data_IF_361973861073
#
_entry.id   IF_361973861073
#
_cell.length_a   1.000
_cell.length_b   1.000
_cell.length_c   1.000
_cell.angle_alpha   90.00
_cell.angle_beta   90.00
_cell.angle_gamma   90.00
#
_symmetry.space_group_name_H-M   'P 1'
#
loop_
_entity.id
_entity.type
_entity.pdbx_description
1 polymer ?
#
# COMPACT_ATOMS: atom_id res chain seq x y z
N UNK A 1 14.39 6.93 -48.32
CA UNK A 1 14.55 6.08 -46.79
C UNK A 1 14.09 6.79 -45.65
N UNK A 2 12.89 6.75 -45.65
CA UNK A 2 12.02 7.66 -44.67
C UNK A 2 12.00 7.02 -43.50
N UNK A 3 12.86 7.82 -42.48
CA UNK A 3 13.07 7.32 -41.38
C UNK A 3 11.68 7.79 -39.78
N UNK A 4 10.88 5.95 -40.61
CA UNK A 4 9.81 6.15 -39.41
C UNK A 4 10.06 7.01 -37.94
N UNK A 5 9.29 8.38 -37.65
CA UNK A 5 9.54 8.96 -36.60
C UNK A 5 8.89 7.75 -35.78
N UNK A 6 10.21 7.96 -33.87
CA UNK A 6 9.55 6.90 -33.27
C UNK A 6 7.84 7.57 -32.82
N UNK A 7 7.32 6.26 -32.72
CA UNK A 7 5.70 6.50 -32.59
C UNK A 7 6.22 6.72 -30.64
N UNK A 8 6.13 8.27 -30.23
CA UNK A 8 6.07 8.40 -28.94
C UNK A 8 4.59 8.05 -28.34
N UNK A 9 4.65 6.48 -28.05
CA UNK A 9 3.20 6.21 -26.97
C UNK A 9 3.64 6.72 -25.97
N UNK A 10 2.42 7.88 -25.61
CA UNK A 10 2.19 8.61 -24.48
C UNK A 10 1.79 7.84 -23.49
N UNK A 11 3.33 7.91 -22.45
CA UNK A 11 3.50 6.86 -21.15
C UNK A 11 2.11 6.74 -20.51
N UNK A 12 1.52 8.37 -20.34
CA UNK A 12 0.55 8.40 -19.47
C UNK A 12 -0.73 7.61 -20.25
N UNK A 13 -0.90 7.54 -21.37
CA UNK A 13 -2.26 6.66 -21.86
C UNK A 13 -2.16 5.06 -21.63
N UNK A 14 -0.61 4.94 -21.49
CA UNK A 14 -0.71 3.11 -21.34
C UNK A 14 -0.73 2.46 -19.67
N UNK A 15 -0.13 3.92 -18.92
CA UNK A 15 -0.77 3.85 -17.29
C UNK A 15 -1.66 4.47 -16.79
N UNK A 16 -2.66 5.57 -17.21
CA UNK A 16 -3.73 5.75 -16.66
C UNK A 16 -5.28 4.97 -17.07
N UNK A 17 -4.89 4.02 -16.73
CA UNK A 17 -6.52 3.23 -17.00
C UNK A 17 -6.59 3.17 -15.40
N UNK A 18 -7.74 2.94 -15.23
CA UNK A 18 -8.88 2.51 -13.85
C UNK A 18 -9.24 1.14 -14.18
N UNK A 19 -9.45 0.16 -13.63
CA UNK A 19 -9.63 -0.99 -13.55
C UNK A 19 -11.09 -1.12 -12.35
N UNK A 20 -12.08 -1.50 -13.40
CA UNK A 20 -13.59 -1.64 -12.44
C UNK A 20 -13.38 -2.63 -11.57
N UNK A 21 -13.05 -2.83 -10.04
CA UNK A 21 -13.06 -3.62 -9.45
C UNK A 21 -14.13 -3.55 -8.05
N UNK A 22 -14.72 -4.72 -7.87
CA UNK A 22 -15.59 -4.34 -6.98
C UNK A 22 -14.94 -4.83 -5.51
N UNK A 23 -14.58 -3.73 -4.21
CA UNK A 23 -14.31 -3.85 -3.14
C UNK A 23 -15.19 -4.59 -2.17
N UNK A 24 -14.43 -5.29 -1.43
CA UNK A 24 -15.28 -6.04 -0.24
C UNK A 24 -15.55 -5.41 0.81
N UNK A 25 -14.55 -4.04 0.93
CA UNK A 25 -14.38 -3.20 1.78
C UNK A 25 -13.83 -1.79 1.31
N UNK A 26 -14.97 -0.70 1.84
CA UNK A 26 -14.01 0.57 1.25
C UNK A 26 -15.11 1.88 2.23
N UNK A 27 -13.68 2.46 2.64
CA UNK A 27 -14.09 3.96 3.91
C UNK A 27 -14.49 4.92 2.78
N UNK A 28 -15.17 5.63 3.41
CA UNK A 28 -15.82 7.45 3.01
C UNK A 28 -14.73 8.02 2.68
N UNK A 29 -15.36 8.72 1.76
CA UNK A 29 -13.83 9.97 1.13
C UNK A 29 -13.34 10.64 3.11
N UNK A 30 -12.10 10.79 2.80
CA UNK A 30 -12.05 12.02 3.84
C UNK A 30 -11.05 11.33 5.06
N UNK A 31 -9.95 11.70 5.32
CA UNK A 31 -9.52 11.37 6.36
C UNK A 31 -9.87 12.17 7.60
N UNK A 32 -10.54 11.17 8.73
CA UNK A 32 -10.98 11.65 9.95
C UNK A 32 -10.69 10.60 11.12
N UNK A 33 -10.59 11.06 12.10
CA UNK A 33 -10.35 9.59 13.28
C UNK A 33 -11.31 8.71 13.38
N UNK A 34 -12.52 8.72 12.82
CA UNK A 34 -13.32 7.79 12.73
C UNK A 34 -13.01 6.24 11.52
N UNK A 35 -12.20 7.07 10.17
CA UNK A 35 -11.72 6.36 9.22
C UNK A 35 -10.67 6.04 9.96
N UNK A 36 -9.78 6.45 10.52
CA UNK A 36 -8.51 6.05 11.48
C UNK A 36 -9.03 4.84 12.35
N UNK A 37 -9.76 4.65 12.71
CA UNK A 37 -10.36 3.66 13.89
C UNK A 37 -10.70 2.34 13.42
N UNK A 38 -11.68 2.75 11.98
CA UNK A 38 -12.47 2.09 11.10
C UNK A 38 -11.15 1.06 10.74
N UNK A 39 -9.91 1.67 9.75
CA UNK A 39 -9.07 0.69 9.26
C UNK A 39 -8.39 -0.24 10.29
N UNK A 40 -7.75 0.42 11.31
CA UNK A 40 -7.00 -0.38 12.41
C UNK A 40 -8.01 -1.39 12.58
N UNK A 41 -9.25 -1.28 13.08
CA UNK A 41 -10.01 -2.58 13.32
C UNK A 41 -10.48 -3.20 12.38
N UNK A 42 -10.47 -3.25 10.45
CA UNK A 42 -10.87 -4.08 9.65
C UNK A 42 -9.34 -4.49 9.70
N UNK A 43 -8.00 -4.08 10.22
CA UNK A 43 -6.68 -4.81 10.21
C UNK A 43 -6.02 -5.80 11.24
N UNK A 44 -6.98 -5.52 12.28
CA UNK A 44 -6.59 -5.80 13.82
C UNK A 44 -5.71 -5.60 14.48
N UNK A 45 -5.48 -4.38 14.39
CA UNK A 45 -4.24 -3.96 14.59
C UNK A 45 -4.20 -3.87 16.77
N UNK A 46 -3.25 -3.91 16.84
CA UNK A 46 -3.16 -3.76 18.15
C UNK A 46 -3.46 -2.48 19.01
N UNK A 47 -3.69 -2.20 20.07
CA UNK A 47 -4.11 -1.04 20.67
C UNK A 47 -2.93 0.40 20.29
N UNK A 48 -1.42 -0.12 20.88
CA UNK A 48 -0.60 0.86 20.70
C UNK A 48 -0.26 1.27 19.23
N UNK A 49 -1.11 0.41 17.69
CA UNK A 49 -0.68 0.71 16.67
C UNK A 49 -1.72 2.19 15.76
N UNK A 50 -3.28 1.54 16.56
CA UNK A 50 -3.99 2.53 17.22
C UNK A 50 -3.29 3.66 17.61
N UNK A 51 -3.01 3.71 18.95
CA UNK A 51 -2.57 5.09 19.50
C UNK A 51 -1.31 5.89 18.43
N UNK A 52 -0.77 5.09 17.69
CA UNK A 52 0.45 5.92 17.36
C UNK A 52 -0.36 6.31 15.85
N UNK A 53 -1.69 5.67 15.16
CA UNK A 53 -2.20 6.13 14.02
C UNK A 53 -2.79 7.38 14.41
N UNK A 54 -3.58 7.53 15.63
CA UNK A 54 -4.24 8.66 16.22
C UNK A 54 -3.34 9.89 16.70
N UNK A 55 -2.26 9.55 16.87
CA UNK A 55 -1.28 10.70 17.14
C UNK A 55 -0.83 11.54 15.99
N UNK A 56 -0.58 10.68 15.27
CA UNK A 56 -0.32 10.83 13.30
C UNK A 56 -1.13 11.75 12.90
N UNK A 57 -2.78 11.08 13.04
CA UNK A 57 -3.39 11.90 12.39
C UNK A 57 -4.19 13.47 12.83
N UNK A 58 -3.52 13.40 14.29
CA UNK A 58 -3.45 14.97 14.71
C UNK A 58 -2.36 15.82 14.11
N UNK A 59 -1.04 15.07 14.21
CA UNK A 59 -0.09 15.73 13.28
C UNK A 59 -0.42 16.57 12.23
N UNK A 60 -1.33 15.59 11.11
CA UNK A 60 -1.54 15.50 9.54
C UNK A 60 -2.75 16.98 10.03
N UNK A 61 -3.50 16.86 10.59
CA UNK A 61 -4.56 17.90 10.78
C UNK A 61 -4.01 19.28 11.31
N UNK A 62 -3.04 19.29 12.06
CA UNK A 62 -2.30 20.55 12.56
C UNK A 62 -0.96 20.89 11.30
N UNK A 63 -0.47 19.89 10.88
CA UNK A 63 0.15 20.84 9.78
C UNK A 63 0.29 21.54 8.72
N UNK A 64 0.44 22.15 8.24
CA UNK A 64 0.53 23.02 7.11
C UNK A 64 1.08 22.60 5.64
N UNK A 65 0.41 22.34 4.93
CA UNK A 65 0.93 21.88 3.66
C UNK A 65 2.22 22.50 3.18
N UNK A 66 3.48 21.58 2.85
CA UNK A 66 4.77 21.85 2.61
C UNK A 66 4.72 22.58 1.01
N UNK A 67 5.85 23.58 1.37
CA UNK A 67 6.04 24.67 0.34
C UNK A 67 6.75 23.98 -0.32
N UNK A 68 7.33 22.83 -0.56
CA UNK A 68 8.61 22.33 -1.27
C UNK A 68 7.87 21.37 -2.26
N UNK A 69 8.38 21.09 -3.67
CA UNK A 69 8.10 20.28 -4.37
C UNK A 69 7.50 21.10 -5.63
N UNK A 70 6.23 20.07 -5.99
CA UNK A 70 5.72 20.55 -6.87
C UNK A 70 4.41 21.77 -6.71
N UNK A 71 2.85 21.84 -7.03
CA UNK A 71 2.30 22.57 -7.09
C UNK A 71 0.55 21.34 -6.19
N UNK A 72 0.88 21.65 -5.23
CA UNK A 72 -0.09 21.00 -3.88
C UNK A 72 -1.77 21.61 -3.94
N UNK A 73 -1.51 22.64 -4.23
CA UNK A 73 -2.57 23.51 -4.34
C UNK A 73 -4.25 22.83 -4.62
N UNK A 74 -3.76 21.73 -5.45
CA UNK A 74 -5.39 21.40 -5.82
C UNK A 74 -5.63 20.05 -5.28
N UNK A 75 -4.81 19.40 -4.37
CA UNK A 75 -4.87 18.57 -3.61
C UNK A 75 -6.00 18.90 -2.30
N UNK A 76 -7.25 17.77 -2.51
CA UNK A 76 -8.16 17.56 -1.54
C UNK A 76 -8.78 16.03 -0.85
N UNK A 77 -7.71 16.65 0.41
CA UNK A 77 -7.90 15.32 1.03
C UNK A 77 -9.05 15.01 1.66
N UNK A 78 -10.18 15.62 1.04
CA UNK A 78 -11.70 15.24 1.71
C UNK A 78 -12.08 14.50 0.75
N UNK A 79 -11.49 14.37 0.02
CA UNK A 79 -12.39 13.53 -1.40
C UNK A 79 -11.60 12.41 -1.46
N UNK A 80 -10.62 12.07 -0.98
CA UNK A 80 -9.57 10.63 -1.27
C UNK A 80 -10.07 9.82 -0.50
N UNK A 81 -10.43 8.34 -0.63
CA UNK A 81 -10.50 7.04 -0.61
C UNK A 81 -9.40 6.92 0.04
N UNK A 82 -9.09 6.45 1.41
CA UNK A 82 -7.95 6.09 2.03
C UNK A 82 -7.93 4.45 2.08
N UNK A 83 -8.75 3.80 2.23
CA UNK A 83 -9.01 2.53 2.47
C UNK A 83 -9.79 1.69 1.40
N UNK A 84 -9.40 0.63 0.93
CA UNK A 84 -10.02 -0.25 -0.32
C UNK A 84 -8.91 -1.70 0.01
N UNK A 85 -10.21 -2.32 0.33
CA UNK A 85 -9.88 -4.01 0.18
C UNK A 85 -10.52 -4.62 -0.75
N UNK A 86 -9.40 -5.04 -1.19
CA UNK A 86 -10.01 -5.91 -2.82
C UNK A 86 -10.39 -7.24 -2.57
N UNK A 87 -9.78 -7.90 -1.92
CA UNK A 87 -9.61 -9.62 -1.49
C UNK A 87 -9.80 -9.51 0.62
N UNK A 88 -10.29 -11.23 0.67
CA UNK A 88 -10.30 -10.88 2.08
C UNK A 88 -9.15 -11.75 2.67
N UNK A 89 -8.23 -12.22 1.51
CA UNK A 89 -6.96 -13.04 2.25
C UNK A 89 -5.77 -12.62 1.22
N UNK A 90 -4.77 -12.91 1.39
CA UNK A 90 -3.24 -12.51 0.93
C UNK A 90 -3.42 -14.38 0.60
N UNK A 91 -3.11 -14.20 -0.98
CA UNK A 91 -2.76 -15.68 -1.46
C UNK A 91 -1.07 -15.81 -1.08
N UNK A 92 -0.90 -17.57 -1.25
CA UNK A 92 0.56 -17.69 -1.22
C UNK A 92 0.96 -18.44 -2.85
N UNK A 93 -0.18 -18.18 -3.47
CA UNK A 93 0.38 -19.01 -4.85
C UNK A 93 -0.31 -17.82 -5.88
N UNK A 94 0.30 -17.37 -6.58
CA UNK A 94 -0.51 -16.48 -7.55
C UNK A 94 -0.93 -16.97 -8.57
N UNK A 95 -1.24 -18.12 -8.93
CA UNK A 95 -2.51 -18.90 -9.61
C UNK A 95 -3.94 -18.88 -8.73
N UNK A 96 -4.15 -18.75 -7.38
CA UNK A 96 -4.89 -18.20 -6.75
C UNK A 96 -5.41 -16.70 -6.13
N UNK A 97 -4.54 -15.91 -6.81
CA UNK A 97 -5.00 -14.18 -6.58
C UNK A 97 -6.46 -14.47 -8.38
N UNK A 98 -6.73 -13.66 -7.56
CA UNK A 98 -8.12 -13.13 -8.23
C UNK A 98 -7.68 -12.75 -10.01
N UNK A 99 -8.20 -13.08 -10.92
CA UNK A 99 -7.94 -12.64 -12.41
C UNK A 99 -8.30 -11.36 -12.55
N UNK A 100 -9.48 -10.90 -12.25
CA UNK A 100 -9.28 -9.27 -12.38
C UNK A 100 -7.76 -8.71 -11.47
N UNK A 101 -7.14 -8.84 -10.89
CA UNK A 101 -5.96 -8.64 -10.21
C UNK A 101 -4.53 -9.03 -11.18
N UNK A 102 -4.92 -10.19 -11.65
CA UNK A 102 -4.21 -10.34 -12.24
C UNK A 102 -3.85 -9.90 -14.00
N UNK A 103 -4.82 -9.16 -14.48
CA UNK A 103 -4.98 -8.50 -15.96
C UNK A 103 -4.45 -7.48 -15.41
N UNK A 104 -4.79 -6.46 -14.33
CA UNK A 104 -4.47 -5.55 -13.91
C UNK A 104 -2.67 -6.05 -14.08
N UNK A 105 -1.36 -6.66 -13.01
CA UNK A 105 -0.28 -6.89 -13.48
C UNK A 105 0.17 -7.16 -14.67
N UNK A 106 -0.72 -7.49 -15.31
CA UNK A 106 -0.29 -7.99 -17.06
C UNK A 106 -0.46 -6.73 -17.92
N UNK A 107 -1.07 -6.10 -17.50
CA UNK A 107 -1.44 -4.81 -18.43
C UNK A 107 -0.62 -3.73 -17.94
N UNK A 108 0.10 -4.03 -16.60
CA UNK A 108 1.32 -3.68 -16.38
C UNK A 108 2.60 -3.53 -16.91
N UNK A 109 2.32 -4.89 -17.93
CA UNK A 109 4.01 -5.45 -18.35
C UNK A 109 4.54 -6.44 -17.08
N UNK A 110 4.06 -6.19 -15.81
CA UNK A 110 4.82 -7.21 -15.06
C UNK A 110 5.26 -8.81 -15.22
N UNK A 111 6.69 -9.09 -16.00
CA UNK A 111 6.81 -10.51 -15.95
C UNK A 111 6.09 -11.87 -15.31
N UNK A 112 6.18 -12.78 -15.80
CA UNK A 112 5.40 -13.89 -14.91
C UNK A 112 6.78 -14.92 -14.09
N UNK A 113 8.30 -14.34 -14.56
CA UNK A 113 9.03 -14.48 -14.01
C UNK A 113 9.55 -13.99 -12.71
N UNK A 114 8.86 -12.65 -12.63
CA UNK A 114 9.15 -11.88 -11.40
C UNK A 114 8.20 -12.44 -10.29
N UNK A 115 7.33 -12.92 -10.54
CA UNK A 115 5.89 -12.97 -9.93
C UNK A 115 6.05 -14.19 -8.96
N UNK A 116 6.88 -15.24 -9.65
CA UNK A 116 7.05 -16.71 -9.50
C UNK A 116 8.30 -17.19 -8.85
N UNK A 117 9.19 -16.88 -9.38
CA UNK A 117 10.95 -17.11 -8.92
C UNK A 117 12.35 -16.14 -8.50
N UNK A 118 11.14 -15.45 -8.14
CA UNK A 118 12.08 -14.38 -7.22
C UNK A 118 11.99 -14.78 -5.96
N UNK A 119 13.47 -14.78 -4.89
CA UNK A 119 13.39 -15.05 -3.40
C UNK A 119 12.75 -14.81 -2.77
N UNK A 120 11.90 -13.47 -3.03
CA UNK A 120 10.97 -13.23 -1.97
C UNK A 120 9.72 -12.27 -2.84
N UNK A 121 8.80 -12.58 -3.28
CA UNK A 121 7.82 -11.34 -3.54
C UNK A 121 6.89 -11.02 -3.21
N UNK A 122 6.10 -10.11 -3.13
CA UNK A 122 4.93 -9.15 -2.78
C UNK A 122 4.19 -8.91 -3.66
N UNK A 123 2.88 -8.62 -3.59
CA UNK A 123 2.35 -8.03 -4.66
C UNK A 123 1.30 -7.01 -3.92
N UNK A 124 1.01 -6.41 -3.78
CA UNK A 124 -0.09 -5.04 -3.16
C UNK A 124 -1.00 -4.34 -4.39
N UNK A 125 -2.38 -4.47 -4.14
CA UNK A 125 -3.07 -4.00 -4.92
C UNK A 125 -4.09 -2.84 -3.79
N UNK A 126 -4.03 -1.67 -4.28
CA UNK A 126 -4.60 -0.91 -3.48
C UNK A 126 -3.83 -1.32 -1.95
N UNK A 127 -4.83 -0.72 -0.95
CA UNK A 127 -4.30 -0.94 0.72
C UNK A 127 -4.15 -2.29 1.28
N UNK A 128 -4.40 -3.27 0.68
CA UNK A 128 -3.78 -4.45 1.12
C UNK A 128 -2.94 -5.45 0.27
N UNK A 129 -2.11 -6.24 0.61
CA UNK A 129 -1.14 -7.44 -0.22
C UNK A 129 -1.88 -8.50 0.01
N UNK A 130 -1.77 -8.47 -1.35
CA UNK A 130 -2.93 -9.60 -2.16
C UNK A 130 -1.78 -11.32 -2.63
N UNK A 131 -0.99 -10.87 -2.84
CA UNK A 131 -0.01 -12.27 -2.73
C UNK A 131 1.19 -12.23 -2.19
N UNK A 132 2.09 -12.85 -1.90
CA UNK A 132 3.25 -12.97 -0.74
C UNK A 132 3.83 -15.10 -0.89
N UNK A 133 4.83 -14.35 -1.63
CA UNK A 133 5.62 -15.61 -1.30
C UNK A 133 7.10 -15.24 -1.39
N UNK A 134 8.18 -16.24 -0.07
CA UNK A 134 9.25 -16.84 -0.34
C UNK A 134 9.71 -18.20 -0.15
N UNK A 135 10.89 -18.02 -0.80
CA UNK A 135 11.36 -19.22 -0.92
C UNK A 135 11.71 -20.28 0.46
N UNK A 136 11.25 -21.45 0.27
CA UNK A 136 11.22 -22.24 1.61
C UNK A 136 12.93 -22.39 1.93
N UNK A 137 13.85 -22.17 1.35
CA UNK A 137 15.29 -22.58 1.53
C UNK A 137 15.90 -21.36 2.49
N UNK A 138 15.35 -20.13 2.09
CA UNK A 138 15.64 -19.01 3.11
C UNK A 138 14.43 -18.93 4.40
N UNK A 139 13.76 -19.07 4.09
CA UNK A 139 12.44 -19.23 5.49
C UNK A 139 13.26 -20.45 6.49
N UNK A 140 13.39 -21.21 6.02
CA UNK A 140 14.94 -22.42 6.77
C UNK A 140 15.88 -21.58 7.33
N UNK A 141 16.36 -20.99 6.79
CA UNK A 141 17.44 -20.09 7.19
C UNK A 141 17.13 -18.74 8.25
N UNK A 142 15.70 -18.61 8.65
CA UNK A 142 15.34 -17.65 9.11
C UNK A 142 15.03 -16.28 8.79
N UNK A 143 15.24 -16.07 7.58
CA UNK A 143 14.49 -14.66 6.75
C UNK A 143 13.29 -15.02 6.76
N UNK A 144 12.46 -13.79 7.31
CA UNK A 144 11.23 -13.43 7.42
C UNK A 144 10.60 -12.28 6.19
N UNK A 145 9.61 -12.59 5.68
CA UNK A 145 9.69 -12.12 4.13
C UNK A 145 8.13 -11.96 4.62
N UNK A 146 7.57 -10.69 5.20
CA UNK A 146 5.76 -10.74 4.83
C UNK A 146 5.25 -9.70 5.44
N UNK A 147 4.19 -9.61 4.75
CA UNK A 147 3.29 -8.30 4.95
C UNK A 147 3.16 -7.61 6.75
N UNK A 148 3.04 -6.20 6.49
CA UNK A 148 3.72 -5.74 7.70
C UNK A 148 2.19 -5.91 9.02
N UNK A 149 1.05 -5.83 8.23
CA UNK A 149 -0.03 -6.22 9.46
C UNK A 149 0.39 -7.82 9.96
N UNK A 150 0.65 -9.11 9.05
CA UNK A 150 0.89 -9.96 9.84
C UNK A 150 2.35 -10.17 10.92
N UNK A 151 3.10 -9.27 10.40
CA UNK A 151 4.58 -8.95 11.20
C UNK A 151 4.62 -8.14 12.21
N UNK A 152 3.43 -6.94 12.81
CA UNK A 152 2.94 -6.85 13.90
C UNK A 152 2.65 -7.97 14.89
N UNK A 153 1.59 -8.75 14.26
CA UNK A 153 1.31 -9.80 14.92
C UNK A 153 2.16 -10.98 15.53
N UNK A 154 3.04 -11.06 14.66
CA UNK A 154 4.27 -12.43 15.13
C UNK A 154 5.41 -11.56 15.72
N UNK A 155 6.06 -10.39 15.52
CA UNK A 155 7.16 -10.02 15.55
C UNK A 155 6.80 -8.69 16.22
N UNK A 156 5.42 -8.27 17.39
CA UNK A 156 5.18 -7.37 18.11
C UNK A 156 6.52 -6.54 18.50
N UNK A 157 7.53 -7.00 19.09
CA UNK A 157 8.71 -6.27 19.92
C UNK A 157 9.61 -5.24 18.75
N UNK A 158 9.62 -6.28 17.58
CA UNK A 158 10.52 -5.74 16.66
C UNK A 158 9.93 -3.97 15.58
N UNK A 159 8.54 -4.20 15.38
CA UNK A 159 7.41 -3.80 15.18
C UNK A 159 7.64 -2.15 16.28
N UNK A 160 7.52 -2.36 17.61
CA UNK A 160 7.44 -1.76 18.74
C UNK A 160 8.82 -0.55 18.81
N UNK A 161 10.00 -1.43 18.53
CA UNK A 161 11.40 -0.57 18.51
C UNK A 161 11.32 0.15 17.26
N UNK A 162 10.73 -0.28 15.98
CA UNK A 162 12.00 0.50 14.74
C UNK A 162 10.77 1.11 13.75
N UNK A 163 9.41 1.00 14.33
CA UNK A 163 7.98 1.35 13.36
C UNK A 163 8.12 2.65 13.77
N UNK A 164 8.18 3.23 12.68
CA UNK A 164 8.08 4.99 12.64
C UNK A 164 9.61 5.89 13.54
N UNK A 165 10.34 5.25 13.44
CA UNK A 165 11.58 5.74 14.31
C UNK A 165 12.64 6.62 13.38
N UNK A 166 12.76 6.31 11.64
CA UNK A 166 13.52 6.74 11.04
C UNK A 166 13.02 8.12 10.12
N UNK A 167 11.23 7.66 9.85
CA UNK A 167 10.54 8.60 9.11
C UNK A 167 9.71 9.03 10.61
N UNK A 168 10.11 10.20 11.52
CA UNK A 168 8.84 10.18 12.44
C UNK A 168 7.28 10.69 11.99
N UNK A 169 6.23 10.74 12.31
CA UNK A 169 4.95 11.39 11.80
C UNK A 169 4.83 12.70 11.63
N UNK A 170 5.46 13.40 13.17
CA UNK A 170 5.46 14.44 13.17
C UNK A 170 6.46 15.12 11.67
N UNK A 171 7.05 14.86 11.22
CA UNK A 171 8.24 15.27 10.19
C UNK A 171 7.69 16.30 9.40
N UNK A 172 6.24 16.36 8.21
CA UNK A 172 5.41 16.50 7.50
C UNK A 172 4.71 16.36 7.30
N UNK A 173 3.39 17.10 6.60
CA UNK A 173 2.17 16.08 6.41
C UNK A 173 1.78 15.19 5.79
N UNK A 174 2.98 15.11 4.83
CA UNK A 174 2.75 13.59 4.10
C UNK A 174 3.08 12.40 4.49
N UNK A 175 4.05 12.58 5.85
CA UNK A 175 4.61 11.17 6.62
C UNK A 175 3.36 11.12 7.73
N UNK A 176 3.08 12.49 8.28
CA UNK A 176 1.92 12.36 9.04
C UNK A 176 0.85 11.71 8.37
N UNK A 177 0.24 12.20 7.44
CA UNK A 177 -0.55 11.19 6.77
C UNK A 177 -0.43 9.42 6.51
N UNK A 178 0.78 9.57 6.19
CA UNK A 178 0.96 7.78 5.84
C UNK A 178 0.86 7.07 6.77
N UNK A 179 1.43 7.73 8.28
CA UNK A 179 1.42 7.33 9.73
C UNK A 179 -0.05 6.80 10.42
N UNK A 180 -0.45 7.50 9.98
CA UNK A 180 -2.11 8.06 10.13
C UNK A 180 -3.11 6.73 9.58
#
# INVERSE_FOLDING_TARGET
MTIAKPVVTDEREQYAFHDEITYLRETKAGLTEETVREISATKGEPAWMLEYRLRAFKHFEARAMPLWGGDLTKLDFSKIVYYRKPSEREEKSWDDVPDQIKKTFERLGIPEAERKFLSGVGAQYDSEVVYHSVREDLEKLGVVFMGTDQGMKEYPEIFKKYFGTVVPAEDNKFAALNSA
#
